data_IF_195371165633
#
_entry.id   IF_195371165633
#
_cell.length_a   1.000
_cell.length_b   1.000
_cell.length_c   1.000
_cell.angle_alpha   90.00
_cell.angle_beta   90.00
_cell.angle_gamma   90.00
#
_symmetry.space_group_name_H-M   'P 1'
#
loop_
_entity.id
_entity.type
_entity.pdbx_description
1 polymer ?
#
# COMPACT_ATOMS: atom_id res chain seq x y z
N UNK A 1 -15.26 19.19 7.22
CA UNK A 1 -13.96 19.30 7.99
C UNK A 1 -14.80 20.71 8.61
N UNK A 2 -14.90 21.76 8.06
CA UNK A 2 -15.75 23.03 8.18
C UNK A 2 -17.50 22.98 9.67
N UNK A 3 -17.92 21.73 8.96
CA UNK A 3 -19.15 21.32 9.87
C UNK A 3 -18.69 20.87 11.44
N UNK A 4 -17.44 21.17 12.07
CA UNK A 4 -17.24 20.23 13.47
C UNK A 4 -17.48 21.10 14.30
N UNK A 5 -18.01 21.25 14.91
CA UNK A 5 -18.42 22.22 16.79
C UNK A 5 -17.23 22.77 16.68
N UNK A 6 -16.28 22.01 17.03
CA UNK A 6 -14.66 22.45 17.86
C UNK A 6 -13.59 22.92 16.75
N UNK A 7 -14.04 23.03 15.49
CA UNK A 7 -13.53 23.48 14.26
C UNK A 7 -12.58 24.67 14.64
N UNK A 8 -11.03 23.92 15.21
CA UNK A 8 -9.94 25.28 14.99
C UNK A 8 -9.01 24.95 13.94
N UNK A 9 -8.47 25.49 12.80
CA UNK A 9 -7.89 25.29 12.38
C UNK A 9 -6.57 25.52 12.79
N UNK A 10 -6.32 26.81 13.42
CA UNK A 10 -4.74 27.05 14.00
C UNK A 10 -4.55 25.69 15.09
N UNK A 11 -5.23 25.43 15.67
CA UNK A 11 -5.22 24.34 16.45
C UNK A 11 -4.88 22.79 16.63
N UNK A 12 -5.41 22.78 15.40
CA UNK A 12 -4.72 21.52 14.10
C UNK A 12 -3.08 21.27 13.58
N UNK A 13 -3.33 22.94 12.87
CA UNK A 13 -1.95 23.38 12.38
C UNK A 13 -0.89 23.15 13.38
N UNK A 14 -1.18 23.63 14.96
CA UNK A 14 -0.18 23.37 16.22
C UNK A 14 0.10 22.09 16.42
N UNK A 15 -1.23 21.14 16.28
CA UNK A 15 -1.13 19.92 17.15
C UNK A 15 0.16 18.97 15.58
N UNK A 16 0.01 19.53 14.41
CA UNK A 16 0.50 18.96 13.27
C UNK A 16 1.92 19.15 13.29
N UNK A 17 2.30 20.60 13.80
CA UNK A 17 3.89 20.98 13.75
C UNK A 17 4.32 20.56 14.77
N UNK A 18 4.20 20.13 16.43
CA UNK A 18 4.26 19.62 17.14
C UNK A 18 4.71 18.26 17.31
N UNK A 19 3.32 17.21 16.21
CA UNK A 19 3.60 15.84 15.94
C UNK A 19 5.18 15.80 15.28
N UNK A 20 5.05 16.58 14.16
CA UNK A 20 6.21 16.74 13.28
C UNK A 20 7.63 16.63 14.29
N UNK A 21 7.87 17.79 15.04
CA UNK A 21 8.98 18.51 15.41
C UNK A 21 9.90 17.18 16.55
N UNK A 22 8.31 16.58 17.01
CA UNK A 22 8.42 15.04 17.80
C UNK A 22 8.97 14.01 17.05
N UNK A 23 8.59 13.90 15.75
CA UNK A 23 9.37 12.77 14.86
C UNK A 23 10.97 13.08 14.22
N UNK A 24 10.80 14.21 14.02
CA UNK A 24 12.34 14.73 13.68
C UNK A 24 13.46 14.75 14.68
N UNK A 25 13.14 15.27 15.68
CA UNK A 25 13.77 15.15 16.91
C UNK A 25 14.08 13.58 17.63
N UNK A 26 13.17 13.06 17.69
CA UNK A 26 13.49 11.44 17.57
C UNK A 26 14.46 10.67 16.32
N UNK A 27 14.14 11.08 15.26
CA UNK A 27 15.43 10.62 14.30
C UNK A 27 16.57 11.34 14.66
N UNK A 28 16.66 12.28 14.72
CA UNK A 28 17.97 13.14 15.23
C UNK A 28 18.50 12.15 16.34
N UNK A 29 17.89 12.87 17.85
CA UNK A 29 18.14 11.34 18.61
C UNK A 29 18.97 10.21 18.52
N UNK A 30 17.81 9.16 17.85
CA UNK A 30 18.00 7.78 17.20
C UNK A 30 19.87 7.33 16.47
N UNK A 31 19.81 8.91 15.44
CA UNK A 31 21.16 8.64 14.84
C UNK A 31 22.39 9.29 15.56
N UNK A 32 22.11 9.94 16.98
CA UNK A 32 23.28 10.71 18.12
C UNK A 32 23.57 9.09 18.45
N UNK A 33 22.43 8.33 18.69
CA UNK A 33 22.75 7.31 19.63
C UNK A 33 23.34 5.92 18.30
N UNK A 34 23.66 6.45 17.76
CA UNK A 34 24.21 5.54 16.50
C UNK A 34 23.45 4.59 15.91
N UNK A 35 22.04 5.35 16.31
CA UNK A 35 21.21 4.01 15.41
C UNK A 35 21.17 3.94 14.03
N UNK A 36 20.91 3.64 13.23
CA UNK A 36 20.66 4.12 11.24
C UNK A 36 18.88 4.18 11.33
N UNK A 37 18.13 5.41 10.81
CA UNK A 37 16.94 5.47 11.09
C UNK A 37 16.79 5.24 8.95
N UNK A 38 16.15 4.12 9.12
CA UNK A 38 15.32 3.28 7.76
C UNK A 38 14.56 4.33 7.28
N UNK A 39 13.01 4.55 7.90
CA UNK A 39 11.86 5.11 7.37
C UNK A 39 11.66 5.91 8.56
N UNK A 40 10.60 7.19 8.49
CA UNK A 40 10.04 8.20 8.91
C UNK A 40 8.34 8.08 8.81
N UNK A 41 7.73 8.29 8.85
CA UNK A 41 5.82 8.52 9.13
C UNK A 41 5.48 9.36 9.71
N UNK A 42 4.18 9.92 9.93
CA UNK A 42 3.69 10.97 10.84
C UNK A 42 3.74 10.56 11.97
N UNK A 43 3.89 9.64 12.71
CA UNK A 43 3.91 8.79 14.37
C UNK A 43 4.44 8.00 14.73
N UNK A 44 5.45 7.72 13.46
CA UNK A 44 6.33 6.20 13.63
C UNK A 44 7.82 6.44 12.96
N UNK A 45 8.88 5.91 13.35
CA UNK A 45 10.23 5.80 12.90
C UNK A 45 10.59 4.69 13.46
N UNK A 46 11.46 3.82 12.10
CA UNK A 46 12.05 2.67 11.55
C UNK A 46 13.45 2.80 12.33
N UNK A 47 13.34 1.36 13.24
CA UNK A 47 15.05 2.07 13.32
C UNK A 47 15.82 0.45 13.12
N UNK A 48 16.98 0.83 12.16
CA UNK A 48 18.09 -0.74 11.99
C UNK A 48 18.64 -1.63 13.37
N UNK A 49 17.94 -2.27 13.40
CA UNK A 49 18.05 -3.08 14.48
C UNK A 49 18.98 -2.84 16.07
N UNK A 50 18.20 -1.91 16.41
CA UNK A 50 18.26 -1.11 17.52
C UNK A 50 18.60 -2.15 18.95
N UNK A 51 19.66 -2.04 19.64
CA UNK A 51 20.20 -2.70 20.88
C UNK A 51 18.85 -2.24 22.08
N UNK A 52 18.38 -3.26 22.71
CA UNK A 52 17.71 -3.46 24.08
C UNK A 52 17.85 -1.95 24.84
N UNK A 53 18.68 -1.56 25.67
CA UNK A 53 19.70 -0.57 26.04
C UNK A 53 19.04 0.57 24.85
N UNK A 54 19.68 0.48 23.48
CA UNK A 54 19.25 1.83 22.71
C UNK A 54 17.77 2.46 22.81
N UNK A 55 17.10 1.02 22.71
CA UNK A 55 15.59 1.14 22.45
C UNK A 55 14.60 1.49 24.10
N UNK A 56 15.10 1.32 25.06
CA UNK A 56 15.04 1.76 26.37
C UNK A 56 15.44 3.15 26.64
N UNK A 57 16.36 3.74 26.03
CA UNK A 57 16.98 4.67 26.48
C UNK A 57 16.42 6.04 25.22
N UNK A 58 15.72 6.09 24.72
CA UNK A 58 15.42 6.56 23.60
C UNK A 58 13.79 6.89 23.69
N UNK A 59 13.12 5.27 24.32
CA UNK A 59 11.78 6.07 25.17
C UNK A 59 11.77 6.88 26.11
N UNK A 60 12.78 6.76 27.16
CA UNK A 60 12.84 7.29 28.31
C UNK A 60 13.08 9.09 28.12
N UNK A 61 13.86 8.95 27.08
CA UNK A 61 14.23 10.36 26.28
C UNK A 61 13.43 11.20 25.98
N UNK A 62 12.30 10.11 25.53
CA UNK A 62 11.07 10.55 24.54
C UNK A 62 10.08 11.29 25.89
N UNK A 63 9.69 10.35 26.80
CA UNK A 63 9.22 10.80 27.94
C UNK A 63 9.51 11.87 28.64
N UNK A 64 11.08 12.03 28.92
CA UNK A 64 11.57 13.31 29.67
C UNK A 64 11.63 14.59 28.53
N UNK A 65 11.68 14.23 27.57
CA UNK A 65 12.01 15.55 26.57
C UNK A 65 10.98 16.16 25.65
N UNK A 66 10.29 15.19 25.55
CA UNK A 66 9.23 15.13 24.21
C UNK A 66 7.94 15.21 25.11
N UNK A 67 7.66 14.64 26.36
CA UNK A 67 6.44 14.61 26.78
C UNK A 67 5.20 12.96 26.50
N UNK A 68 6.23 12.68 25.59
CA UNK A 68 6.01 11.60 24.75
C UNK A 68 6.01 9.80 25.13
N UNK A 69 4.87 9.25 24.85
CA UNK A 69 5.94 7.71 25.55
C UNK A 69 5.77 7.22 24.05
N UNK A 70 6.88 6.58 23.38
CA UNK A 70 6.96 6.15 22.50
C UNK A 70 7.26 4.53 23.30
N UNK A 71 6.67 3.63 22.23
CA UNK A 71 6.69 2.01 22.57
C UNK A 71 7.16 1.15 21.04
N UNK A 72 7.90 0.23 21.11
CA UNK A 72 8.04 -0.61 20.04
C UNK A 72 7.20 -1.28 19.66
N UNK A 73 6.10 -1.08 19.35
CA UNK A 73 4.93 -1.42 18.21
C UNK A 73 5.57 -2.76 17.70
N UNK A 74 6.40 -2.82 16.78
CA UNK A 74 6.57 -3.78 15.41
C UNK A 74 8.11 -3.92 15.44
N UNK A 75 8.56 -5.04 15.19
CA UNK A 75 9.92 -5.99 15.17
C UNK A 75 9.73 -6.74 13.72
N UNK A 76 10.58 -6.54 12.81
CA UNK A 76 10.40 -7.11 11.60
C UNK A 76 11.51 -7.73 11.35
N UNK A 77 11.65 -9.07 10.97
CA UNK A 77 12.58 -10.07 10.35
C UNK A 77 13.69 -8.83 9.17
N UNK A 78 12.85 -8.27 8.22
CA UNK A 78 13.61 -7.43 7.39
C UNK A 78 12.36 -6.09 7.14
N UNK A 79 12.39 -5.17 6.42
CA UNK A 79 11.46 -4.69 5.37
C UNK A 79 11.82 -4.54 4.07
N UNK A 80 11.26 -4.14 3.10
CA UNK A 80 11.29 -3.79 1.82
C UNK A 80 10.59 -2.33 1.67
N UNK A 81 11.58 -0.91 1.73
CA UNK A 81 10.78 0.10 1.87
C UNK A 81 11.02 0.65 0.20
N UNK A 82 10.11 0.93 -0.42
CA UNK A 82 9.86 2.23 -1.46
C UNK A 82 10.40 3.63 -1.44
N UNK A 83 10.88 4.15 -2.72
CA UNK A 83 10.29 5.81 -2.27
C UNK A 83 9.46 6.05 -2.26
N UNK A 84 8.04 5.44 -2.24
CA UNK A 84 7.21 5.97 -2.17
C UNK A 84 6.49 6.49 -0.09
N UNK A 85 6.27 7.40 0.04
CA UNK A 85 5.34 7.14 1.43
C UNK A 85 4.45 6.46 1.68
N UNK A 86 4.40 5.90 2.66
CA UNK A 86 3.19 4.61 2.88
C UNK A 86 3.51 3.16 2.43
N UNK A 87 4.52 2.91 1.38
CA UNK A 87 4.55 2.14 0.24
C UNK A 87 6.19 1.21 1.10
N UNK A 88 5.82 0.12 1.75
CA UNK A 88 6.84 -0.78 2.11
C UNK A 88 5.82 -2.56 2.15
N UNK A 89 6.73 -3.62 2.24
CA UNK A 89 7.18 -5.03 3.21
C UNK A 89 7.56 -5.02 4.13
N UNK A 90 6.95 -5.31 5.15
CA UNK A 90 7.14 -5.88 6.21
C UNK A 90 7.25 -7.29 6.45
N UNK A 91 7.75 -8.06 6.82
CA UNK A 91 7.89 -9.52 7.18
C UNK A 91 8.23 -9.73 8.83
N UNK A 92 7.40 -10.50 9.39
CA UNK A 92 7.85 -10.84 10.55
C UNK A 92 8.31 -11.98 10.65
N UNK A 93 9.11 -11.85 11.96
CA UNK A 93 10.34 -12.93 12.48
C UNK A 93 9.09 -14.81 12.61
N UNK A 94 8.07 -14.57 12.56
CA UNK A 94 7.40 -15.83 12.26
C UNK A 94 6.74 -16.15 10.87
N UNK A 95 7.21 -15.43 9.46
CA UNK A 95 6.88 -15.36 8.57
C UNK A 95 5.70 -14.48 7.98
N UNK A 96 4.83 -13.76 8.88
CA UNK A 96 4.24 -13.13 8.53
C UNK A 96 4.27 -11.96 7.90
N UNK A 97 3.91 -11.69 6.86
CA UNK A 97 3.90 -10.34 5.66
C UNK A 97 2.74 -9.20 6.29
N UNK A 98 3.01 -7.66 6.46
CA UNK A 98 2.81 -6.78 6.46
C UNK A 98 2.79 -5.67 4.97
N UNK A 99 1.45 -5.33 4.37
CA UNK A 99 1.75 -4.38 3.17
C UNK A 99 1.22 -3.05 3.33
N UNK A 100 1.97 -2.48 3.17
CA UNK A 100 1.35 -0.73 3.30
C UNK A 100 1.52 -0.65 1.40
N UNK A 101 0.11 0.14 1.24
CA UNK A 101 0.37 1.01 0.33
C UNK A 101 0.63 0.29 -1.58
N UNK A 102 0.69 -1.01 -1.06
CA UNK A 102 0.87 -1.43 -2.62
C UNK A 102 -0.26 -1.93 -3.34
N UNK A 103 -0.19 -1.70 -4.72
CA UNK A 103 -1.71 -2.20 -5.31
C UNK A 103 -2.38 -3.45 -5.17
N UNK A 104 -1.18 -4.21 -5.17
CA UNK A 104 -1.75 -5.52 -5.40
C UNK A 104 -2.49 -6.37 -4.40
N UNK A 105 -2.97 -5.15 -3.20
CA UNK A 105 -4.12 -5.94 -2.21
C UNK A 105 -5.39 -5.20 -2.75
N UNK A 106 -5.30 -3.98 -3.38
CA UNK A 106 -6.37 -3.55 -3.37
C UNK A 106 -7.72 -3.99 -4.05
N UNK A 107 -8.80 -3.85 -3.56
CA UNK A 107 -10.43 -4.29 -4.25
C UNK A 107 -10.06 -4.50 -5.58
N UNK A 108 -9.46 -3.40 -6.12
CA UNK A 108 -9.88 -3.10 -7.74
C UNK A 108 -8.46 -3.37 -8.44
N UNK A 109 -7.91 -4.59 -8.02
CA UNK A 109 -6.62 -4.99 -8.74
C UNK A 109 -7.62 -6.59 -9.45
N UNK A 110 -7.18 -7.12 -10.41
CA UNK A 110 -8.00 -8.16 -11.07
C UNK A 110 -7.32 -8.93 -9.89
N UNK A 111 -7.74 -10.24 -9.95
CA UNK A 111 -8.11 -11.58 -9.35
C UNK A 111 -6.65 -11.99 -9.89
N UNK A 112 -5.85 -12.22 -10.91
CA UNK A 112 -4.81 -12.92 -11.47
C UNK A 112 -3.73 -11.92 -11.11
N UNK A 113 -3.89 -10.81 -10.86
CA UNK A 113 -2.94 -9.73 -10.29
C UNK A 113 -2.40 -10.24 -8.98
N UNK A 114 -3.63 -10.02 -7.90
CA UNK A 114 -3.67 -9.78 -6.84
C UNK A 114 -3.11 -11.54 -6.37
N UNK A 115 -3.26 -12.67 -7.13
CA UNK A 115 -2.90 -14.65 -6.95
C UNK A 115 -1.67 -14.05 -6.93
N UNK A 116 -0.79 -13.68 -8.26
CA UNK A 116 0.61 -13.25 -8.89
C UNK A 116 0.81 -12.75 -7.10
N UNK A 117 0.79 -11.67 -7.15
CA UNK A 117 1.05 -10.65 -5.72
C UNK A 117 1.49 -11.65 -4.47
N UNK A 118 0.24 -11.98 -3.80
CA UNK A 118 0.48 -13.12 -3.04
C UNK A 118 0.95 -14.13 -3.26
N UNK A 119 1.48 -14.82 -4.47
CA UNK A 119 2.66 -15.86 -4.75
C UNK A 119 3.97 -14.94 -4.35
N UNK A 120 4.41 -13.73 -4.98
CA UNK A 120 5.00 -13.24 -4.45
C UNK A 120 5.47 -12.73 -3.04
N UNK A 121 4.77 -12.41 -2.43
CA UNK A 121 4.72 -12.45 -0.72
C UNK A 121 5.12 -13.33 0.07
N UNK A 122 4.44 -14.76 -0.34
CA UNK A 122 4.52 -15.71 -0.23
C UNK A 122 6.31 -16.34 -0.35
N UNK A 123 6.91 -16.26 -1.55
CA UNK A 123 8.62 -16.01 -1.62
C UNK A 123 9.38 -15.22 -0.40
N UNK A 124 8.78 -14.13 -0.75
CA UNK A 124 9.41 -13.35 0.30
C UNK A 124 9.35 -13.15 1.86
N UNK A 125 8.14 -14.04 2.20
CA UNK A 125 8.43 -14.48 3.27
C UNK A 125 9.30 -15.62 4.14
N UNK A 126 9.45 -16.11 3.43
CA UNK A 126 10.84 -17.26 3.60
C UNK A 126 12.17 -16.51 3.32
N UNK A 127 12.41 -15.46 3.02
CA UNK A 127 13.63 -14.72 2.69
C UNK A 127 14.30 -14.95 3.88
N UNK A 128 15.25 -15.45 4.66
CA UNK A 128 15.63 -15.26 6.30
C UNK A 128 17.19 -14.43 5.74
N UNK A 129 17.95 -14.30 4.59
CA UNK A 129 18.97 -13.55 4.39
C UNK A 129 19.52 -13.09 3.06
N UNK A 130 20.31 -12.62 2.96
CA UNK A 130 20.83 -12.10 1.46
C UNK A 130 21.33 -12.60 0.41
N UNK A 131 21.24 -14.08 0.88
CA UNK A 131 21.37 -15.09 -0.73
C UNK A 131 19.93 -15.69 -0.77
N UNK A 132 19.05 -15.56 0.08
CA UNK A 132 17.61 -16.13 0.12
C UNK A 132 17.09 -15.03 -0.90
N UNK A 133 17.88 -13.71 -1.07
CA UNK A 133 17.06 -12.71 -1.60
C UNK A 133 17.33 -12.95 -3.37
N UNK A 134 18.70 -13.32 -3.40
CA UNK A 134 18.77 -13.76 -4.72
C UNK A 134 18.06 -15.10 -5.35
N UNK A 135 18.00 -16.29 -4.59
CA UNK A 135 16.90 -17.53 -4.62
C UNK A 135 15.22 -16.50 -5.08
N UNK A 136 15.03 -15.97 -3.92
CA UNK A 136 13.44 -15.17 -4.18
C UNK A 136 13.12 -14.40 -5.27
N UNK A 137 14.41 -13.69 -6.04
CA UNK A 137 13.87 -13.34 -7.37
C UNK A 137 14.15 -13.70 -8.81
N UNK A 138 14.88 -15.02 -8.59
CA UNK A 138 14.49 -15.98 -9.78
C UNK A 138 13.31 -16.34 -9.31
N UNK A 139 13.00 -16.92 -8.61
CA UNK A 139 11.34 -17.51 -7.48
C UNK A 139 10.22 -16.72 -8.42
N UNK A 140 10.16 -15.19 -7.97
CA UNK A 140 9.65 -13.97 -8.31
C UNK A 140 9.39 -13.97 -10.20
N UNK A 141 10.53 -14.21 -10.50
CA UNK A 141 10.54 -13.96 -12.32
C UNK A 141 9.67 -15.34 -12.69
N UNK A 142 9.85 -16.15 -12.13
CA UNK A 142 9.10 -17.41 -12.31
C UNK A 142 7.49 -17.07 -12.43
N UNK A 143 7.27 -16.48 -11.44
CA UNK A 143 5.91 -16.48 -11.31
C UNK A 143 5.32 -15.22 -11.94
N UNK A 144 5.94 -14.22 -12.19
CA UNK A 144 5.70 -13.44 -13.24
C UNK A 144 5.60 -13.97 -15.03
N UNK A 145 6.34 -14.86 -15.15
CA UNK A 145 6.81 -15.38 -16.77
C UNK A 145 5.71 -16.15 -17.07
N UNK A 146 5.28 -16.80 -15.79
CA UNK A 146 3.53 -17.57 -15.33
C UNK A 146 2.48 -17.15 -16.14
N UNK A 147 2.49 -15.48 -15.24
CA UNK A 147 1.55 -14.46 -15.17
C UNK A 147 1.87 -14.01 -17.02
N UNK A 148 2.62 -13.88 -17.78
CA UNK A 148 2.75 -13.37 -18.98
C UNK A 148 2.16 -14.90 -19.97
N UNK A 149 2.91 -15.61 -19.58
CA UNK A 149 2.54 -16.64 -20.86
C UNK A 149 0.92 -17.12 -20.66
N UNK A 150 0.91 -17.05 -19.69
CA UNK A 150 -0.77 -17.07 -19.29
C UNK A 150 -1.35 -16.08 -20.58
N UNK A 151 -1.36 -14.59 -19.91
CA UNK A 151 -2.20 -13.59 -21.01
C UNK A 151 -1.36 -13.81 -22.13
N UNK A 152 -0.64 -14.01 -23.05
CA UNK A 152 -0.28 -14.01 -24.24
C UNK A 152 -0.96 -15.11 -24.76
N UNK A 153 -1.94 -16.36 -24.06
CA UNK A 153 -1.88 -17.48 -24.40
C UNK A 153 -1.16 -18.49 -24.79
N UNK A 154 -0.14 -18.83 -24.23
CA UNK A 154 1.22 -19.73 -24.83
C UNK A 154 0.82 -21.13 -23.42
N UNK A 155 -0.02 -20.65 -22.84
CA UNK A 155 -0.72 -21.92 -21.80
C UNK A 155 -2.21 -21.80 -21.15
N UNK A 156 -3.23 -21.76 -20.25
CA UNK A 156 -3.99 -22.19 -20.04
C UNK A 156 -4.77 -20.88 -19.47
N UNK A 157 -5.06 -20.02 -20.46
CA UNK A 157 -5.95 -19.05 -20.50
C UNK A 157 -6.47 -18.38 -19.16
N UNK A 158 -6.67 -16.82 -18.22
CA UNK A 158 -7.50 -16.81 -17.67
C UNK A 158 -8.90 -16.36 -17.88
N UNK A 159 -9.43 -16.68 -16.96
CA UNK A 159 -10.99 -16.37 -17.59
C UNK A 159 -11.42 -15.12 -17.39
N UNK A 160 -12.67 -14.25 -17.91
CA UNK A 160 -12.66 -13.19 -17.89
C UNK A 160 -13.19 -12.36 -16.84
N UNK A 161 -13.43 -13.17 -15.50
CA UNK A 161 -13.63 -12.48 -14.45
C UNK A 161 -12.30 -12.73 -13.53
N UNK A 162 -11.49 -13.21 -13.66
CA UNK A 162 -9.81 -13.12 -13.30
C UNK A 162 -9.43 -12.07 -13.77
N UNK A 163 -9.72 -11.72 -14.91
CA UNK A 163 -9.23 -10.42 -15.49
C UNK A 163 -9.74 -9.07 -15.44
N UNK A 164 -11.27 -9.17 -14.49
CA UNK A 164 -11.72 -8.02 -14.36
C UNK A 164 -11.27 -6.87 -13.58
N UNK A 165 -11.76 -5.85 -13.90
CA UNK A 165 -11.16 -5.00 -13.27
C UNK A 165 -12.35 -4.54 -12.54
N UNK A 166 -12.66 -4.30 -10.64
CA UNK A 166 -13.62 -3.61 -10.01
C UNK A 166 -13.94 -2.34 -9.49
N UNK A 167 -14.52 -1.58 -10.09
CA UNK A 167 -14.49 -0.47 -9.31
C UNK A 167 -14.96 0.50 -9.11
N UNK A 168 -15.90 0.85 -8.05
CA UNK A 168 -17.05 1.70 -7.52
C UNK A 168 -17.13 2.79 -8.23
N UNK A 169 -18.53 3.04 -8.65
CA UNK A 169 -18.81 4.19 -8.59
C UNK A 169 -19.17 5.68 -7.61
N UNK A 170 -18.56 6.57 -7.67
CA UNK A 170 -18.96 7.45 -6.15
C UNK A 170 -19.73 8.56 -7.05
N UNK A 171 -20.47 8.87 -8.01
CA UNK A 171 -20.79 10.18 -8.75
C UNK A 171 -21.58 9.42 -9.41
N UNK A 172 -22.71 10.29 -9.88
CA UNK A 172 -23.17 9.79 -11.62
C UNK A 172 -22.45 10.52 -12.60
N UNK A 173 -22.44 9.70 -13.71
CA UNK A 173 -21.48 9.99 -14.33
C UNK A 173 -21.70 11.11 -15.31
N UNK A 174 -23.02 11.90 -15.10
CA UNK A 174 -22.77 13.33 -15.69
C UNK A 174 -21.45 14.28 -14.70
N UNK A 175 -21.42 13.65 -13.24
CA UNK A 175 -20.45 14.56 -12.35
C UNK A 175 -19.36 14.12 -12.45
N UNK A 176 -18.80 13.11 -13.34
CA UNK A 176 -16.96 12.75 -13.60
C UNK A 176 -16.86 14.16 -14.91
N UNK A 177 -15.21 14.28 -14.25
CA UNK A 177 -14.69 15.54 -15.40
C UNK A 177 -14.13 14.62 -16.32
N UNK A 178 -14.19 13.61 -16.41
CA UNK A 178 -13.25 12.69 -17.69
C UNK A 178 -13.55 11.56 -17.26
N UNK A 179 -13.34 10.65 -18.59
CA UNK A 179 -13.65 9.24 -19.20
C UNK A 179 -12.88 8.06 -18.93
N UNK A 180 -12.62 7.82 -17.31
CA UNK A 180 -11.86 7.27 -16.77
C UNK A 180 -12.13 6.07 -17.38
N UNK A 181 -11.52 4.59 -17.44
CA UNK A 181 -12.01 3.17 -18.06
C UNK A 181 -13.21 2.94 -17.21
N UNK A 182 -14.00 3.16 -16.13
CA UNK A 182 -14.99 2.44 -15.15
C UNK A 182 -15.99 3.07 -15.79
N UNK A 183 -15.66 4.80 -15.80
CA UNK A 183 -16.73 5.82 -16.28
C UNK A 183 -17.34 5.32 -17.79
N UNK A 184 -16.42 5.05 -18.80
CA UNK A 184 -15.86 4.55 -19.97
C UNK A 184 -17.21 3.52 -19.97
N UNK A 185 -16.84 1.89 -19.33
CA UNK A 185 -17.91 1.03 -19.11
C UNK A 185 -19.00 0.76 -18.65
N UNK A 186 -19.13 1.94 -17.65
CA UNK A 186 -20.83 2.38 -17.19
C UNK A 186 -21.42 2.98 -18.14
N UNK A 187 -20.83 3.57 -18.80
CA UNK A 187 -21.65 4.06 -20.62
C UNK A 187 -22.12 3.54 -21.70
N UNK A 188 -21.31 2.50 -21.59
CA UNK A 188 -21.53 1.23 -22.37
C UNK A 188 -22.74 0.56 -21.52
N UNK A 189 -22.93 0.15 -20.65
CA UNK A 189 -23.66 -0.45 -19.90
C UNK A 189 -25.06 0.33 -20.23
N UNK A 190 -24.81 1.56 -19.91
CA UNK A 190 -26.55 1.90 -20.60
C UNK A 190 -26.76 2.22 -21.85
N UNK A 191 -25.88 1.99 -22.58
CA UNK A 191 -26.12 2.38 -23.90
C UNK A 191 -26.66 0.83 -24.53
N UNK A 192 -26.12 -0.08 -23.67
CA UNK A 192 -26.42 -1.46 -24.11
C UNK A 192 -28.00 -1.59 -23.96
N UNK A 193 -28.33 -1.41 -22.70
CA UNK A 193 -29.23 -1.54 -22.03
C UNK A 193 -30.63 -0.48 -22.00
N UNK A 194 -30.25 0.71 -22.33
CA UNK A 194 -30.85 1.80 -21.68
C UNK A 194 -31.61 2.49 -20.79
N UNK A 195 -30.72 1.50 -19.82
CA UNK A 195 -31.47 1.72 -18.05
C UNK A 195 -30.25 2.85 -17.61
N UNK A 196 -30.37 3.90 -17.28
CA UNK A 196 -29.33 4.68 -16.31
C UNK A 196 -29.35 4.34 -14.47
N UNK A 197 -30.17 3.27 -14.43
CA UNK A 197 -30.23 2.73 -12.82
C UNK A 197 -29.44 1.82 -13.17
N UNK A 198 -28.93 1.25 -13.64
CA UNK A 198 -27.83 0.35 -13.74
C UNK A 198 -26.42 0.48 -13.06
N UNK A 199 -26.11 2.03 -13.57
CA UNK A 199 -25.25 2.68 -13.07
C UNK A 199 -25.07 3.91 -11.93
N UNK A 200 -25.70 3.95 -10.92
CA UNK A 200 -25.97 4.57 -9.97
C UNK A 200 -24.82 4.47 -8.96
N UNK A 201 -24.44 5.83 -8.44
CA UNK A 201 -23.48 5.83 -7.26
C UNK A 201 -23.56 4.81 -6.38
N UNK A 202 -22.34 4.48 -5.99
CA UNK A 202 -22.47 2.62 -5.60
C UNK A 202 -22.33 1.54 -5.79
N UNK A 203 -22.53 1.19 -7.20
CA UNK A 203 -22.49 0.50 -8.26
C UNK A 203 -20.82 -0.28 -8.58
N UNK A 204 -21.02 -1.16 -8.33
CA UNK A 204 -19.36 -1.88 -8.59
C UNK A 204 -19.59 -1.95 -10.32
N UNK A 205 -18.74 -1.30 -11.55
CA UNK A 205 -18.62 -1.90 -12.26
C UNK A 205 -17.24 -2.62 -12.77
N UNK A 206 -17.55 -4.11 -13.97
CA UNK A 206 -16.60 -4.59 -13.59
C UNK A 206 -16.03 -4.47 -14.98
N UNK A 207 -14.91 -4.85 -15.22
CA UNK A 207 -14.77 -4.38 -17.27
C UNK A 207 -13.19 -4.74 -17.04
N UNK A 208 -12.96 -5.53 -18.81
CA UNK A 208 -11.72 -5.75 -18.79
C UNK A 208 -11.26 -5.13 -20.07
N UNK A 209 -10.06 -4.62 -19.84
CA UNK A 209 -9.68 -3.72 -21.28
C UNK A 209 -8.75 -4.67 -21.83
N UNK A 210 -9.57 -4.48 -23.12
CA UNK A 210 -9.29 -4.89 -24.60
C UNK A 210 -8.34 -4.00 -25.83
N UNK A 211 -7.67 -4.53 -26.35
CA UNK A 211 -6.69 -3.64 -27.22
C UNK A 211 -7.78 -3.17 -28.38
N UNK A 212 -8.04 -1.82 -28.60
CA UNK A 212 -8.96 -1.11 -29.07
C UNK A 212 -8.20 -0.26 -30.42
N UNK A 213 -8.94 0.15 -31.21
CA UNK A 213 -8.01 0.91 -32.33
C UNK A 213 -7.92 2.41 -32.17
N UNK A 214 -8.22 2.56 -30.66
CA UNK A 214 -8.04 4.22 -30.38
C UNK A 214 -7.42 4.34 -28.49
N UNK A 215 -6.22 4.83 -28.78
CA UNK A 215 -5.71 5.79 -27.57
C UNK A 215 -5.41 5.23 -26.30
#
# INVERSE_FOLDING_TARGET
APHFELFCMPAAESVTAFGRDAIIRTKEKSEEMGIRVLYGDTDSVFLDNPSKEQQEELVKWSSEVLGIDLEVEKTYKYVALSDRKKNYIGIYKDGRVEVKGLSGKKRNTPDYAQEAFRKMLEVLSHVDDHAGFEAAKEDIREIVNTVIDRLEGKTEPYSPEELAFRIQLTKRLSEYPTDTPHVRAAKMIVEQTGDPSKVLPGTIIEFIRVKGTGG
#
